data_IF_637683439913
#
_entry.id   IF_637683439913
#
_cell.length_a   1.000
_cell.length_b   1.000
_cell.length_c   1.000
_cell.angle_alpha   90.00
_cell.angle_beta   90.00
_cell.angle_gamma   90.00
#
_symmetry.space_group_name_H-M   'P 1'
#
loop_
_entity.id
_entity.type
_entity.pdbx_description
1 polymer ?
#
# COMPACT_ATOMS: atom_id res chain seq x y z
N UNK A 1 19.99 5.89 19.88
CA UNK A 1 21.20 5.16 19.56
C UNK A 1 21.03 3.58 20.08
N UNK A 2 20.31 3.50 20.61
CA UNK A 2 19.50 1.35 20.78
C UNK A 2 19.32 1.39 19.81
N UNK A 3 18.51 1.31 18.49
CA UNK A 3 18.07 1.01 17.48
C UNK A 3 19.18 0.78 16.69
N UNK A 4 20.07 1.48 16.60
CA UNK A 4 21.29 1.46 15.57
C UNK A 4 22.25 0.10 16.20
N UNK A 5 22.44 0.23 17.55
CA UNK A 5 23.17 -1.22 18.02
C UNK A 5 22.56 -2.06 18.34
N UNK A 6 21.15 -2.27 17.62
CA UNK A 6 20.71 -3.31 18.01
C UNK A 6 20.35 -3.81 16.26
N UNK A 7 20.51 -2.60 15.49
CA UNK A 7 20.77 -3.27 14.01
C UNK A 7 22.54 -3.95 13.84
N UNK A 8 23.03 -2.71 14.21
CA UNK A 8 24.84 -4.02 13.95
C UNK A 8 24.75 -4.94 14.52
N UNK A 9 24.44 -5.41 15.88
CA UNK A 9 24.99 -6.28 16.56
C UNK A 9 23.84 -7.76 16.63
N UNK A 10 22.16 -7.36 16.06
CA UNK A 10 21.57 -8.92 15.86
C UNK A 10 21.29 -8.79 14.09
N UNK A 11 20.94 -7.34 13.96
CA UNK A 11 20.32 -7.41 12.53
C UNK A 11 21.90 -7.98 11.42
N UNK A 12 22.77 -7.25 11.60
CA UNK A 12 23.98 -7.67 10.77
C UNK A 12 24.38 -8.99 10.76
N UNK A 13 24.45 -9.56 12.19
CA UNK A 13 24.76 -10.81 11.99
C UNK A 13 23.92 -12.18 11.52
N UNK A 14 22.78 -11.70 11.54
CA UNK A 14 21.51 -12.53 11.30
C UNK A 14 21.60 -12.55 9.50
N UNK A 15 21.86 -11.03 8.92
CA UNK A 15 21.88 -11.17 7.44
C UNK A 15 22.78 -11.79 6.92
N UNK A 16 24.23 -11.92 7.57
CA UNK A 16 25.04 -13.01 7.50
C UNK A 16 25.04 -14.57 7.38
N UNK A 17 24.05 -14.62 8.48
CA UNK A 17 23.60 -16.18 8.11
C UNK A 17 22.85 -16.79 7.18
N UNK A 18 22.13 -15.57 6.75
CA UNK A 18 21.07 -15.61 5.47
C UNK A 18 21.70 -16.53 4.52
N UNK A 19 21.13 -17.74 4.02
CA UNK A 19 22.11 -18.58 2.43
C UNK A 19 21.92 -17.16 1.50
N UNK A 20 23.39 -16.92 0.82
CA UNK A 20 23.64 -16.03 -0.20
C UNK A 20 23.11 -17.16 -1.39
N UNK A 21 21.90 -17.04 -1.97
CA UNK A 21 21.32 -17.30 -3.05
C UNK A 21 22.25 -16.55 -4.00
N UNK A 22 23.36 -18.10 -4.41
CA UNK A 22 24.14 -17.79 -5.78
C UNK A 22 23.48 -17.29 -6.68
N UNK A 23 23.71 -16.06 -7.16
CA UNK A 23 22.92 -15.57 -8.53
C UNK A 23 23.08 -16.58 -9.46
N UNK A 24 21.72 -16.76 -9.69
CA UNK A 24 21.06 -18.25 -10.89
C UNK A 24 21.79 -17.26 -12.05
N UNK A 25 23.18 -18.63 -12.26
CA UNK A 25 24.06 -18.10 -13.23
C UNK A 25 23.17 -18.51 -14.47
N UNK A 26 22.50 -18.02 -15.46
CA UNK A 26 22.18 -18.28 -16.48
C UNK A 26 22.32 -19.33 -17.58
N UNK A 27 23.09 -20.27 -16.99
CA UNK A 27 23.79 -21.63 -17.97
C UNK A 27 23.03 -22.62 -17.34
N UNK A 28 22.65 -22.92 -16.19
CA UNK A 28 22.16 -24.05 -15.42
C UNK A 28 20.38 -24.23 -15.90
N UNK A 29 19.73 -23.06 -16.23
CA UNK A 29 18.64 -22.84 -16.36
C UNK A 29 18.40 -23.33 -18.14
N UNK A 30 18.98 -23.58 -18.82
CA UNK A 30 19.29 -23.67 -19.66
C UNK A 30 19.08 -25.25 -20.47
N UNK A 31 19.62 -25.87 -19.65
CA UNK A 31 19.33 -27.54 -19.85
C UNK A 31 17.89 -27.94 -19.31
N UNK A 32 17.60 -27.85 -18.12
CA UNK A 32 16.27 -27.70 -17.51
C UNK A 32 14.93 -27.40 -18.33
N UNK A 33 15.27 -26.38 -19.14
CA UNK A 33 14.09 -25.75 -20.18
C UNK A 33 14.15 -26.52 -21.14
N UNK A 34 15.16 -27.23 -22.44
CA UNK A 34 15.23 -28.15 -23.51
C UNK A 34 14.53 -29.30 -22.80
N UNK A 35 13.70 -29.47 -21.64
CA UNK A 35 13.31 -31.23 -21.50
C UNK A 35 12.01 -30.78 -21.35
N UNK A 36 10.90 -29.46 -21.10
CA UNK A 36 9.72 -29.35 -21.27
C UNK A 36 9.03 -28.39 -21.24
N UNK A 37 9.33 -27.65 -22.83
CA UNK A 37 8.62 -26.97 -23.48
C UNK A 37 8.78 -27.42 -25.29
N UNK A 38 7.73 -28.49 -25.22
CA UNK A 38 6.71 -28.40 -26.41
C UNK A 38 5.47 -27.31 -27.05
N UNK A 39 5.49 -26.98 -26.14
CA UNK A 39 4.36 -25.57 -25.47
C UNK A 39 4.63 -24.31 -26.33
N UNK A 40 4.59 -23.66 -27.16
CA UNK A 40 4.61 -22.55 -27.96
C UNK A 40 4.65 -21.43 -27.03
N UNK A 41 5.12 -20.83 -26.98
CA UNK A 41 5.80 -19.77 -26.00
C UNK A 41 4.83 -18.56 -25.73
N UNK A 42 4.69 -18.67 -24.25
CA UNK A 42 3.37 -19.00 -23.46
C UNK A 42 3.32 -17.18 -23.76
N UNK A 43 2.59 -16.40 -24.70
CA UNK A 43 2.61 -15.04 -24.82
C UNK A 43 3.01 -14.41 -23.55
N UNK A 44 4.29 -13.44 -23.51
CA UNK A 44 4.61 -13.13 -23.11
C UNK A 44 3.26 -11.52 -22.54
N UNK A 45 2.88 -11.88 -21.44
CA UNK A 45 1.67 -11.18 -21.05
C UNK A 45 2.34 -9.40 -21.45
N UNK A 46 2.11 -8.68 -23.01
CA UNK A 46 2.89 -7.18 -22.41
C UNK A 46 2.76 -6.84 -21.64
N UNK A 47 3.37 -6.07 -20.61
CA UNK A 47 3.24 -5.54 -19.64
C UNK A 47 2.18 -4.09 -20.56
N UNK A 48 0.92 -4.13 -20.10
CA UNK A 48 -0.13 -2.84 -20.31
C UNK A 48 0.43 -1.87 -19.37
N UNK A 49 0.92 -1.24 -20.34
CA UNK A 49 2.01 0.13 -19.71
C UNK A 49 0.76 0.57 -18.89
N UNK A 50 -0.49 1.24 -19.22
CA UNK A 50 -1.09 1.94 -18.91
C UNK A 50 -1.60 1.20 -16.93
N UNK A 51 -1.44 0.03 -17.19
CA UNK A 51 -1.93 -0.59 -16.07
C UNK A 51 -0.83 -0.51 -14.93
N UNK A 52 0.47 -0.33 -15.52
CA UNK A 52 1.76 0.07 -14.86
C UNK A 52 2.00 1.38 -14.61
N UNK A 53 1.13 2.29 -15.06
CA UNK A 53 1.15 3.97 -14.77
C UNK A 53 -0.33 3.87 -13.51
N UNK A 54 -1.42 3.26 -13.90
CA UNK A 54 -2.71 3.11 -12.60
C UNK A 54 -2.06 3.08 -11.06
N UNK A 55 -1.42 1.42 -11.38
CA UNK A 55 -1.10 0.97 -9.93
C UNK A 55 0.13 1.94 -9.86
N UNK A 56 1.79 2.70 -9.95
CA UNK A 56 2.35 3.48 -9.77
C UNK A 56 1.49 4.84 -8.99
N UNK A 57 0.40 5.53 -9.77
CA UNK A 57 -0.58 6.22 -8.88
C UNK A 57 -1.06 5.70 -8.16
N UNK A 58 -1.77 4.44 -7.77
CA UNK A 58 -3.04 3.75 -6.76
C UNK A 58 -1.76 3.92 -5.56
N UNK A 59 -0.29 3.49 -5.46
CA UNK A 59 1.10 3.53 -4.69
C UNK A 59 0.84 4.53 -4.21
N UNK A 60 1.53 6.02 -5.20
CA UNK A 60 1.62 6.91 -4.69
C UNK A 60 0.43 7.77 -3.72
N UNK A 61 -0.72 7.60 -4.41
CA UNK A 61 -1.99 8.39 -3.42
C UNK A 61 -1.93 7.60 -2.20
N UNK A 62 -1.66 6.03 -1.63
CA UNK A 62 -1.58 5.35 -0.84
C UNK A 62 -0.61 5.68 0.18
N UNK A 63 0.39 5.93 -0.50
CA UNK A 63 1.85 6.28 0.93
C UNK A 63 1.32 8.15 1.04
N UNK A 64 0.89 8.64 0.08
CA UNK A 64 0.57 9.75 0.49
C UNK A 64 0.23 9.83 1.74
N UNK A 65 -1.24 9.52 1.63
CA UNK A 65 -2.56 9.84 2.55
C UNK A 65 -1.31 8.33 4.19
N UNK A 66 -1.51 8.16 3.63
CA UNK A 66 -0.62 7.14 5.04
C UNK A 66 0.50 7.76 5.69
N UNK A 67 1.60 8.16 4.88
CA UNK A 67 2.40 9.02 5.61
C UNK A 67 1.57 10.54 6.36
N UNK A 68 0.86 11.33 5.64
CA UNK A 68 0.35 12.30 6.32
C UNK A 68 -0.11 12.25 7.12
N UNK A 69 -1.08 10.73 7.68
CA UNK A 69 -1.97 10.43 8.66
C UNK A 69 -1.00 9.89 9.70
N UNK A 70 0.49 9.35 9.52
CA UNK A 70 1.17 9.09 10.30
C UNK A 70 1.87 10.51 11.05
N UNK A 71 2.30 11.66 10.37
CA UNK A 71 2.76 12.75 10.63
C UNK A 71 2.10 13.70 11.17
N UNK A 72 0.35 13.65 11.15
CA UNK A 72 -0.38 14.84 11.25
C UNK A 72 -1.41 13.94 12.23
N UNK A 73 -1.79 12.83 12.69
CA UNK A 73 -2.65 12.08 13.26
C UNK A 73 -3.31 12.49 14.66
N UNK A 74 -2.17 13.09 15.46
CA UNK A 74 -2.69 13.33 16.60
C UNK A 74 -3.53 14.73 16.76
N UNK A 75 -2.55 15.94 15.91
CA UNK A 75 -2.89 17.01 15.58
C UNK A 75 -4.53 17.41 14.83
N UNK A 76 -4.44 15.91 13.68
CA UNK A 76 -5.85 16.31 13.08
C UNK A 76 -7.16 15.56 14.03
N UNK A 77 -6.65 14.82 15.12
CA UNK A 77 -7.83 14.62 16.33
C UNK A 77 -8.10 15.32 17.05
N UNK A 78 -7.26 16.10 17.96
CA UNK A 78 -6.97 17.24 18.58
C UNK A 78 -7.65 18.27 17.91
N UNK A 79 -8.02 18.49 16.84
CA UNK A 79 -8.57 19.79 16.26
C UNK A 79 -10.62 19.24 15.76
N UNK A 80 -10.76 18.11 16.33
CA UNK A 80 -12.16 17.39 16.74
C UNK A 80 -12.90 17.99 18.02
N UNK A 81 -11.62 18.65 19.12
CA UNK A 81 -11.89 18.91 20.32
C UNK A 81 -11.65 18.15 21.61
N UNK A 82 -11.29 16.64 21.30
CA UNK A 82 -10.42 15.75 21.68
C UNK A 82 -8.90 16.36 22.80
N UNK A 83 -9.01 16.09 24.04
CA UNK A 83 -7.72 16.01 24.67
C UNK A 83 -6.62 15.49 24.40
N UNK A 84 -5.34 16.37 24.38
CA UNK A 84 -4.28 15.98 23.59
C UNK A 84 -3.97 14.42 24.30
N UNK A 85 -4.32 13.91 25.51
CA UNK A 85 -3.72 12.68 26.12
C UNK A 85 -4.82 11.13 25.07
N UNK A 86 -6.14 12.17 25.28
CA UNK A 86 -6.91 10.94 24.07
C UNK A 86 -6.86 11.18 22.30
N UNK A 87 -6.44 12.47 21.97
CA UNK A 87 -5.65 12.23 20.57
C UNK A 87 -4.68 11.30 20.54
N UNK A 88 -3.44 11.72 21.26
CA UNK A 88 -2.08 10.68 21.24
C UNK A 88 -2.38 8.80 21.63
N UNK A 89 -3.52 8.66 22.45
CA UNK A 89 -4.18 7.58 23.01
C UNK A 89 -5.01 6.56 21.86
N UNK A 90 -5.68 7.18 21.04
CA UNK A 90 -6.46 7.07 20.36
C UNK A 90 -5.53 6.62 18.57
N UNK A 91 -4.67 7.73 18.32
CA UNK A 91 -3.46 8.17 17.33
C UNK A 91 -2.31 6.50 17.30
N UNK A 92 -2.27 6.17 18.28
CA UNK A 92 -1.41 4.90 19.17
C UNK A 92 -2.22 3.50 18.50
N UNK A 93 -3.66 3.58 18.26
CA UNK A 93 -4.38 2.43 18.03
C UNK A 93 -4.17 1.64 16.48
N UNK A 94 -3.46 3.21 15.69
CA UNK A 94 -3.12 2.92 14.19
C UNK A 94 -2.31 1.26 14.28
N UNK A 95 -1.13 1.24 15.04
CA UNK A 95 -0.40 0.23 14.84
C UNK A 95 -1.20 -1.31 15.11
N UNK A 96 -1.61 -1.83 16.36
CA UNK A 96 -2.85 -2.67 16.71
C UNK A 96 -3.37 -3.09 15.25
N UNK A 97 -4.16 -1.89 14.82
CA UNK A 97 -4.96 -1.89 13.97
C UNK A 97 -4.50 -2.64 12.20
N UNK A 98 -3.24 -1.85 12.33
CA UNK A 98 -2.55 -2.20 11.20
C UNK A 98 -2.07 -3.94 11.21
N UNK A 99 -1.78 -4.59 12.38
CA UNK A 99 -1.73 -5.74 12.67
C UNK A 99 -3.05 -6.05 12.37
N UNK A 100 -3.54 -6.47 12.91
CA UNK A 100 -5.06 -7.14 12.37
C UNK A 100 -5.81 -7.21 10.72
N UNK A 101 -5.39 -5.74 10.64
CA UNK A 101 -5.95 -5.63 9.17
C UNK A 101 -5.21 -6.31 8.49
N UNK A 102 -3.29 -6.79 8.31
CA UNK A 102 -2.56 -7.78 7.84
C UNK A 102 -3.19 -9.33 8.77
N UNK A 103 -3.68 -9.38 9.72
CA UNK A 103 -4.51 -10.66 9.96
C UNK A 103 -5.98 -10.88 9.42
N UNK A 104 -6.26 -9.88 8.73
CA UNK A 104 -7.64 -10.05 8.01
C UNK A 104 -7.40 -10.71 6.87
N UNK A 105 -6.18 -10.21 6.03
CA UNK A 105 -5.75 -10.11 4.77
C UNK A 105 -5.43 -11.52 5.16
N UNK A 106 -4.47 -12.20 5.71
CA UNK A 106 -3.97 -13.55 5.92
C UNK A 106 -4.99 -14.70 6.24
N UNK A 107 -6.26 -13.99 6.68
CA UNK A 107 -7.12 -15.15 7.46
C UNK A 107 -8.45 -15.22 6.30
N UNK A 108 -8.65 -14.22 5.37
CA UNK A 108 -10.09 -14.35 5.01
C UNK A 108 -9.49 -13.74 3.23
N UNK A 109 -8.78 -13.08 3.01
CA UNK A 109 -8.62 -12.53 1.85
C UNK A 109 -7.51 -12.91 1.39
N UNK A 110 -6.58 -13.90 1.23
CA UNK A 110 -5.17 -14.61 0.95
C UNK A 110 -5.90 -15.35 -0.15
N UNK A 111 -6.76 -15.65 -0.18
CA UNK A 111 -7.70 -16.61 -1.65
C UNK A 111 -8.24 -15.86 -2.74
N UNK A 112 -8.27 -14.36 -1.99
CA UNK A 112 -9.07 -13.46 -2.87
C UNK A 112 -8.15 -13.04 -3.85
N UNK A 113 -8.37 -12.28 -5.12
CA UNK A 113 -7.83 -11.56 -5.71
C UNK A 113 -7.22 -10.43 -5.36
N UNK A 114 -5.94 -9.96 -5.31
CA UNK A 114 -4.91 -8.90 -4.81
C UNK A 114 -5.71 -7.26 -5.20
N UNK A 115 -6.36 -7.18 -6.33
CA UNK A 115 -7.21 -6.10 -6.30
C UNK A 115 -8.27 -5.69 -5.27
N UNK A 116 -9.06 -7.24 -5.10
CA UNK A 116 -10.10 -6.87 -4.27
C UNK A 116 -9.60 -6.26 -2.90
N UNK A 117 -8.19 -6.88 -2.10
CA UNK A 117 -7.77 -6.60 -1.21
C UNK A 117 -7.09 -4.86 -1.20
N UNK A 118 -6.68 -4.57 -2.26
CA UNK A 118 -6.28 -3.25 -3.01
C UNK A 118 -7.26 -2.43 -2.17
N UNK A 119 -8.74 -2.48 -2.90
CA UNK A 119 -10.04 -1.98 -2.91
C UNK A 119 -10.05 -1.29 -1.60
N UNK A 120 -10.66 -2.58 -0.91
CA UNK A 120 -10.69 -2.93 0.53
C UNK A 120 -9.76 -1.53 1.13
N UNK A 121 -8.84 -1.47 1.51
CA UNK A 121 -7.61 -0.77 1.82
C UNK A 121 -7.66 0.07 1.61
N UNK A 122 -8.13 0.79 0.44
CA UNK A 122 -7.98 2.33 -0.08
C UNK A 122 -9.17 2.87 0.23
N UNK A 123 -10.62 2.36 0.04
CA UNK A 123 -11.94 2.59 0.58
C UNK A 123 -11.67 3.12 1.91
N UNK A 124 -11.28 2.13 2.91
CA UNK A 124 -10.59 2.48 4.38
C UNK A 124 -10.54 3.84 5.22
N UNK A 125 -9.92 4.20 4.23
CA UNK A 125 -9.48 5.72 4.76
C UNK A 125 -10.72 6.95 4.49
N UNK A 126 -11.45 6.62 3.35
CA UNK A 126 -12.51 7.68 3.16
C UNK A 126 -13.82 7.47 3.66
N UNK A 127 -13.43 5.55 3.96
CA UNK A 127 -15.03 5.83 5.48
C UNK A 127 -14.74 5.86 6.85
N UNK A 128 -13.28 5.95 7.10
CA UNK A 128 -12.84 6.62 8.30
C UNK A 128 -13.30 7.64 8.20
N UNK A 129 -12.86 8.92 7.26
CA UNK A 129 -12.64 9.70 7.40
C UNK A 129 -14.24 10.81 7.05
N UNK A 130 -15.21 10.01 6.98
CA UNK A 130 -16.88 9.89 7.27
C UNK A 130 -16.83 10.07 8.27
N UNK A 131 -16.73 8.66 9.33
CA UNK A 131 -16.91 8.77 10.83
C UNK A 131 -16.77 9.66 11.35
N UNK A 132 -15.10 10.20 10.98
CA UNK A 132 -14.71 11.25 11.79
C UNK A 132 -15.11 12.40 11.87
N UNK A 133 -16.04 13.15 10.54
CA UNK A 133 -16.57 14.13 9.93
C UNK A 133 -18.30 14.24 10.82
N UNK A 134 -18.69 12.71 11.26
CA UNK A 134 -20.03 12.47 11.13
C UNK A 134 -19.93 12.55 12.89
N UNK A 135 -19.40 11.87 13.14
CA UNK A 135 -19.35 11.51 14.65
C UNK A 135 -18.52 12.54 15.85
N UNK A 136 -17.51 13.47 14.93
CA UNK A 136 -16.68 14.18 15.64
C UNK A 136 -16.13 13.79 16.73
N UNK A 137 -15.42 13.99 17.84
CA UNK A 137 -14.45 13.23 19.00
C UNK A 137 -15.02 11.58 19.14
N UNK A 138 -15.76 11.36 19.50
CA UNK A 138 -16.45 10.22 19.58
C UNK A 138 -16.40 9.14 18.40
N UNK A 139 -15.49 9.72 17.79
CA UNK A 139 -15.22 9.15 15.87
C UNK A 139 -14.03 8.67 15.83
N UNK A 140 -13.03 9.60 16.60
CA UNK A 140 -11.85 9.49 16.91
C UNK A 140 -10.83 8.24 16.50
N UNK A 141 -11.20 7.22 17.78
CA UNK A 141 -11.32 6.16 17.92
C UNK A 141 -11.57 5.44 16.39
N UNK A 142 -12.38 5.13 16.24
CA UNK A 142 -13.13 4.77 14.97
C UNK A 142 -12.16 4.43 13.79
N UNK A 143 -12.29 6.28 13.00
CA UNK A 143 -11.42 6.44 12.44
C UNK A 143 -9.65 6.35 12.39
N UNK A 144 -9.05 6.02 13.53
CA UNK A 144 -7.89 4.97 13.28
C UNK A 144 -7.89 3.88 13.60
N UNK A 145 -8.88 3.08 13.80
CA UNK A 145 -9.01 2.04 14.23
C UNK A 145 -9.22 1.24 12.24
N UNK A 146 -10.39 2.11 11.46
CA UNK A 146 -10.61 2.01 10.38
C UNK A 146 -9.46 2.17 8.93
N UNK A 147 -8.54 3.54 9.68
CA UNK A 147 -7.64 3.78 8.66
C UNK A 147 -6.24 2.73 9.12
N UNK A 148 -6.27 2.15 10.22
CA UNK A 148 -5.38 1.39 10.17
C UNK A 148 -5.35 0.06 9.77
N UNK A 149 -6.37 -0.62 9.88
CA UNK A 149 -7.11 -1.98 9.29
C UNK A 149 -6.48 -1.57 8.00
N UNK A 150 -7.39 -0.62 6.96
CA UNK A 150 -6.99 -0.25 5.41
C UNK A 150 -5.32 -0.21 5.24
N UNK A 151 -4.59 0.67 5.86
CA UNK A 151 -2.77 0.74 5.49
C UNK A 151 -2.40 -0.72 6.11
N UNK A 152 -2.83 -1.87 7.05
CA UNK A 152 -2.59 -3.06 7.34
C UNK A 152 -2.70 -4.02 6.39
N UNK A 153 -3.85 -3.97 5.32
CA UNK A 153 -4.07 -4.46 3.97
C UNK A 153 -3.65 -4.14 2.62
N UNK A 154 -3.22 -2.70 2.90
CA UNK A 154 -2.54 -2.03 1.42
C UNK A 154 -0.88 -2.55 1.72
N UNK A 155 -0.02 -2.62 2.84
CA UNK A 155 0.93 -3.07 2.87
C UNK A 155 1.20 -4.24 2.55
N UNK A 156 -0.23 -5.81 2.34
CA UNK A 156 0.57 -6.77 1.85
C UNK A 156 0.12 -6.97 0.76
N UNK A 157 -0.60 -5.82 0.08
CA UNK A 157 -1.64 -5.62 -1.31
C UNK A 157 -0.86 -5.08 -2.29
N UNK A 158 0.56 -4.19 -1.84
CA UNK A 158 1.58 -2.88 -2.82
C UNK A 158 2.10 -4.52 -3.26
N UNK A 159 2.88 -5.79 -2.53
CA UNK A 159 3.79 -6.84 -2.81
C UNK A 159 2.66 -7.35 -3.74
N UNK A 160 1.80 -7.95 -3.74
CA UNK A 160 1.05 -9.19 -3.95
C UNK A 160 0.16 -8.79 -5.22
N UNK A 161 -0.06 -7.16 -5.23
CA UNK A 161 -1.14 -7.21 -6.64
C UNK A 161 0.08 -6.95 -7.63
N UNK A 162 1.40 -5.84 -8.05
CA UNK A 162 2.49 -6.37 -8.84
C UNK A 162 2.56 -7.94 -9.29
N UNK A 163 2.98 -8.81 -8.68
CA UNK A 163 3.06 -10.07 -8.79
C UNK A 163 2.52 -10.94 -9.32
N UNK A 164 0.45 -10.68 -9.28
CA UNK A 164 -0.02 -11.18 -9.79
C UNK A 164 -0.54 -10.78 -11.08
N UNK A 165 -0.48 -9.16 -11.50
CA UNK A 165 -0.69 -9.23 -12.38
C UNK A 165 0.41 -9.25 -13.64
N UNK A 166 1.69 -9.25 -13.26
CA UNK A 166 3.17 -8.74 -14.25
C UNK A 166 3.96 -10.40 -14.08
N UNK A 167 3.24 -10.96 -13.21
CA UNK A 167 3.87 -12.29 -12.69
C UNK A 167 5.34 -12.37 -12.13
N UNK A 168 5.81 -13.11 -11.60
CA UNK A 168 7.46 -12.84 -10.75
C UNK A 168 8.45 -12.95 -11.47
N UNK A 169 8.45 -13.23 -12.90
CA UNK A 169 9.65 -12.84 -13.95
C UNK A 169 10.10 -10.92 -13.43
N UNK A 170 11.74 -10.64 -13.18
CA UNK A 170 11.53 -9.78 -12.87
C UNK A 170 10.88 -8.69 -12.01
N UNK A 171 9.89 -8.96 -11.61
CA UNK A 171 9.65 -8.45 -9.99
C UNK A 171 9.99 -7.67 -9.16
N UNK A 172 11.07 -8.07 -8.96
CA UNK A 172 12.23 -6.57 -8.11
C UNK A 172 12.24 -5.24 -8.65
N UNK A 173 12.68 -5.07 -10.41
CA UNK A 173 12.91 -4.48 -10.82
C UNK A 173 11.59 -3.89 -10.86
N UNK A 174 10.78 -4.17 -11.74
CA UNK A 174 9.50 -3.63 -11.52
C UNK A 174 8.90 -3.46 -10.46
N UNK A 175 8.72 -3.92 -9.65
CA UNK A 175 8.50 -3.19 -7.79
C UNK A 175 9.42 -2.15 -7.90
N UNK A 176 10.10 -1.92 -8.12
CA UNK A 176 10.91 -0.82 -7.86
C UNK A 176 11.06 0.47 -8.53
N UNK A 177 10.59 0.32 -9.96
CA UNK A 177 9.55 1.23 -10.50
C UNK A 177 8.11 2.16 -10.20
N UNK A 178 7.68 0.84 -10.13
CA UNK A 178 5.93 1.14 -9.27
C UNK A 178 6.35 1.74 -8.26
N UNK A 179 7.27 2.01 -7.38
CA UNK A 179 7.43 2.46 -6.00
C UNK A 179 8.18 3.84 -6.30
N UNK A 180 8.69 4.16 -6.71
CA UNK A 180 9.58 5.71 -7.84
C UNK A 180 8.44 6.24 -6.98
N UNK A 181 7.65 6.87 -7.65
CA UNK A 181 6.41 8.03 -7.62
C UNK A 181 5.98 7.66 -6.20
N UNK A 182 5.81 7.01 -5.67
CA UNK A 182 4.98 6.73 -4.77
C UNK A 182 6.40 7.55 -2.85
N UNK A 183 7.64 6.55 -3.33
CA UNK A 183 8.33 7.52 -2.90
C UNK A 183 8.89 9.00 -2.43
N UNK A 184 8.73 9.51 -3.75
CA UNK A 184 8.90 11.01 -3.95
C UNK A 184 7.51 11.91 -3.46
N UNK A 185 6.64 11.21 -3.65
CA UNK A 185 5.15 11.70 -3.00
C UNK A 185 5.09 11.34 -1.50
N UNK A 186 5.90 10.78 -0.96
CA UNK A 186 5.86 10.29 0.38
C UNK A 186 6.60 11.22 1.10
N UNK A 187 8.16 11.23 0.47
CA UNK A 187 8.83 12.17 1.15
C UNK A 187 8.16 13.67 1.68
N UNK A 188 7.59 13.91 0.40
CA UNK A 188 6.76 15.44 0.63
C UNK A 188 5.17 15.68 1.68
N UNK A 189 5.08 14.39 1.70
CA UNK A 189 3.94 14.47 2.04
C UNK A 189 3.55 14.98 2.89
N UNK A 190 4.15 15.06 4.20
CA UNK A 190 3.64 15.52 5.48
C UNK A 190 3.88 17.27 5.50
N UNK A 191 4.72 18.09 4.61
CA UNK A 191 4.72 18.94 4.37
C UNK A 191 3.47 19.45 3.51
N UNK A 192 3.01 18.98 2.82
CA UNK A 192 2.22 19.45 2.08
C UNK A 192 0.67 18.94 2.65
N UNK A 193 0.50 18.10 3.03
CA UNK A 193 -0.76 17.39 4.18
C UNK A 193 -0.86 18.51 5.11
N UNK A 194 0.27 19.45 5.84
CA UNK A 194 0.52 20.39 6.75
C UNK A 194 -0.48 21.47 6.31
N UNK A 195 0.27 22.10 5.17
CA UNK A 195 -0.19 23.18 4.36
C UNK A 195 -1.50 23.03 4.48
N UNK A 196 -2.28 21.82 3.98
CA UNK A 196 -3.66 22.02 3.79
C UNK A 196 -4.59 21.67 5.01
N UNK A 197 -3.75 21.13 6.23
CA UNK A 197 -4.66 21.03 7.23
C UNK A 197 -4.42 22.48 8.22
N UNK A 198 -3.63 23.28 7.77
CA UNK A 198 -3.80 24.23 8.28
C UNK A 198 -4.48 25.77 7.83
N UNK A 199 -4.92 25.45 7.26
CA UNK A 199 -5.71 26.16 6.04
C UNK A 199 -7.13 25.87 6.55
N UNK A 200 -7.71 24.21 5.99
CA UNK A 200 -8.86 23.71 6.59
C UNK A 200 -9.00 22.84 7.56
N UNK A 201 -8.13 22.45 8.64
CA UNK A 201 -8.31 21.90 9.81
C UNK A 201 -9.53 20.85 9.58
N UNK A 202 -10.37 19.97 9.66
CA UNK A 202 -10.68 19.29 9.42
C UNK A 202 -11.06 18.57 7.84
N UNK A 203 -11.52 19.91 7.43
CA UNK A 203 -11.13 20.14 6.05
C UNK A 203 -10.52 19.12 5.17
N UNK A 204 -9.11 19.37 5.68
CA UNK A 204 -8.38 18.35 4.86
C UNK A 204 -8.39 16.68 4.65
N UNK A 205 -9.34 15.96 5.28
CA UNK A 205 -9.77 14.66 5.46
C UNK A 205 -10.51 14.95 3.89
N UNK A 206 -11.27 15.93 3.36
CA UNK A 206 -11.58 15.69 2.11
C UNK A 206 -11.00 15.34 1.22
N UNK A 207 -9.63 16.67 0.97
CA UNK A 207 -8.48 16.05 -0.05
C UNK A 207 -7.99 14.79 0.15
N UNK A 208 -7.86 14.15 1.31
CA UNK A 208 -7.09 12.58 0.99
C UNK A 208 -8.23 12.12 0.73
N UNK A 209 -9.34 12.00 1.10
CA UNK A 209 -10.75 11.34 0.70
C UNK A 209 -10.83 10.73 -1.08
N UNK A 210 -11.02 12.35 -1.47
CA UNK A 210 -11.15 12.24 -2.75
C UNK A 210 -9.37 11.92 -3.23
N UNK A 211 -8.71 11.74 -3.01
CA UNK A 211 -7.30 10.84 -3.91
C UNK A 211 -7.72 9.79 -3.22
N UNK A 212 -8.06 9.56 -2.52
CA UNK A 212 -8.53 7.68 -1.65
C UNK A 212 -9.28 7.41 -3.12
N UNK A 213 -10.77 7.88 -3.48
CA UNK A 213 -11.81 7.65 -4.54
C UNK A 213 -10.74 7.55 -5.42
N UNK A 214 -10.40 8.32 -5.55
CA UNK A 214 -9.54 8.36 -7.52
C UNK A 214 -8.60 7.81 -7.51
N UNK A 215 -7.85 7.10 -6.65
CA UNK A 215 -7.14 5.69 -6.25
C UNK A 215 -7.92 4.26 -6.86
N UNK A 216 -9.33 4.73 -5.50
CA UNK A 216 -10.31 3.14 -6.23
C UNK A 216 -10.84 3.47 -7.54
N UNK A 217 -11.15 4.54 -7.68
CA UNK A 217 -11.21 4.64 -9.56
C UNK A 217 -10.61 4.22 -10.50
N UNK A 218 -9.21 4.44 -9.98
CA UNK A 218 -8.35 4.25 -10.78
C UNK A 218 -7.85 2.01 -10.74
N UNK A 219 -8.24 1.94 -9.43
CA UNK A 219 -8.24 0.22 -9.67
C UNK A 219 -9.83 -0.34 -10.13
N UNK A 220 -10.40 0.40 -9.97
CA UNK A 220 -11.74 0.04 -10.88
C UNK A 220 -11.37 0.22 -12.54
N UNK A 221 -10.74 0.59 -12.93
CA UNK A 221 -10.35 0.93 -14.52
C UNK A 221 -9.37 -0.42 -14.81
N UNK A 222 -8.26 -0.47 -14.42
CA UNK A 222 -7.51 -1.59 -13.93
C UNK A 222 -8.35 -3.18 -14.60
N UNK A 223 -9.16 -2.86 -13.31
CA UNK A 223 -9.99 -4.42 -13.23
C UNK A 223 -10.29 -4.65 -14.94
N UNK A 224 -11.90 -3.14 -15.20
CA UNK A 224 -12.33 -3.34 -16.31
C UNK A 224 -11.49 -3.59 -17.68
N UNK A 225 -10.16 -2.94 -17.72
CA UNK A 225 -9.10 -3.47 -18.77
C UNK A 225 -7.96 -4.80 -18.84
N UNK A 226 -8.55 -4.97 -17.69
CA UNK A 226 -7.93 -7.06 -17.27
C UNK A 226 -9.24 -8.02 -17.65
N UNK A 227 -10.22 -7.71 -17.73
CA UNK A 227 -11.82 -8.49 -17.74
C UNK A 227 -12.03 -8.63 -19.22
N UNK A 228 -11.20 -7.62 -20.49
CA UNK A 228 -11.35 -7.60 -21.54
C UNK A 228 -10.57 -8.32 -22.20
N UNK A 229 -11.53 -9.27 -22.96
CA UNK A 229 -10.83 -10.25 -23.92
C UNK A 229 -9.77 -9.59 -24.66
N UNK A 230 -8.32 -10.82 -25.31
CA UNK A 230 -7.87 -9.60 -26.33
C UNK A 230 -8.66 -9.62 -27.39
N UNK A 231 -8.47 -7.97 -28.09
CA UNK A 231 -9.24 -8.03 -29.27
C UNK A 231 -8.51 -9.11 -30.22
N UNK A 232 -9.07 -9.75 -30.81
CA UNK A 232 -8.82 -10.31 -32.16
C UNK A 232 -8.45 -9.63 -33.42
N UNK A 233 -7.08 -9.61 -33.83
CA UNK A 233 -7.14 -8.82 -35.32
C UNK A 233 -7.95 -9.15 -36.36
#
# INVERSE_FOLDING_TARGET
MTWALLHLFLGLPLNLLLPRMGAVTGKEQSDDQQAQTNDPPNSAVQPRRHIAYLMAYVFAVSWFISTAMAAHLPQLLQSTGVAVAVAIGAAALVGPAQVAGRLVEYGFLRNAHPLLSARLAILAHPVAAISLGLMGAPGASLFTIVHGLGNGILTIAVGTLPLKVFGAQGYGQRQGWLMVPARIVQAGSPFLFGLVMSRWGLGSLWVTSLLGLSAFLALWAMYVHMSKPPMSP
#
